data_IF_481185495686
#
_entry.id   IF_481185495686
#
_cell.length_a   1.000
_cell.length_b   1.000
_cell.length_c   1.000
_cell.angle_alpha   90.00
_cell.angle_beta   90.00
_cell.angle_gamma   90.00
#
_symmetry.space_group_name_H-M   'P 1'
#
loop_
_entity.id
_entity.type
_entity.pdbx_description
1 polymer ?
#
# COMPACT_ATOMS: atom_id res chain seq x y z
N UNK A 1 -26.29 17.13 -8.84
CA UNK A 1 -26.27 18.03 -7.79
C UNK A 1 -24.44 18.00 -7.14
N UNK A 2 -24.01 19.23 -7.19
CA UNK A 2 -22.34 19.12 -7.30
C UNK A 2 -21.39 19.17 -5.76
N UNK A 3 -22.23 19.39 -4.97
CA UNK A 3 -21.51 19.56 -3.58
C UNK A 3 -20.65 18.07 -3.20
N UNK A 4 -21.24 17.38 -3.37
CA UNK A 4 -20.73 15.89 -3.23
C UNK A 4 -19.35 15.13 -3.30
N UNK A 5 -19.13 15.74 -4.80
CA UNK A 5 -18.06 15.28 -5.10
C UNK A 5 -16.73 15.90 -4.88
N UNK A 6 -16.71 17.00 -4.37
CA UNK A 6 -15.68 18.10 -3.59
C UNK A 6 -15.23 17.24 -2.49
N UNK A 7 -15.86 17.24 -1.87
CA UNK A 7 -15.82 16.68 -0.15
C UNK A 7 -15.50 14.81 -0.52
N UNK A 8 -16.04 14.22 -1.47
CA UNK A 8 -15.75 13.05 -2.04
C UNK A 8 -14.26 12.92 -2.28
N UNK A 9 -13.80 13.59 -3.10
CA UNK A 9 -12.42 13.82 -3.81
C UNK A 9 -11.46 14.45 -2.48
N UNK A 10 -11.74 15.11 -1.65
CA UNK A 10 -11.01 16.00 -0.60
C UNK A 10 -10.89 15.13 0.29
N UNK A 11 -11.79 13.87 0.71
CA UNK A 11 -11.44 13.04 1.64
C UNK A 11 -10.56 11.42 1.02
N UNK A 12 -10.89 11.18 -0.38
CA UNK A 12 -10.03 10.46 -0.85
C UNK A 12 -8.56 10.75 -0.99
N UNK A 13 -8.37 12.10 -1.57
CA UNK A 13 -7.09 13.02 -1.99
C UNK A 13 -6.29 12.87 -0.01
N UNK A 14 -7.08 12.92 0.94
CA UNK A 14 -6.44 13.21 2.19
C UNK A 14 -5.88 11.82 2.74
N UNK A 15 -6.77 10.59 2.43
CA UNK A 15 -6.67 9.41 2.77
C UNK A 15 -5.43 9.25 1.85
N UNK A 16 -5.13 9.13 0.38
CA UNK A 16 -3.58 8.97 -0.04
C UNK A 16 -2.76 9.90 0.48
N UNK A 17 -3.06 11.06 0.61
CA UNK A 17 -1.59 11.82 1.38
C UNK A 17 -1.19 11.32 2.77
N UNK A 18 -2.36 11.22 3.69
CA UNK A 18 -1.85 10.69 4.94
C UNK A 18 -1.52 9.46 5.05
N UNK A 19 -1.62 8.37 4.03
CA UNK A 19 -1.07 6.90 3.74
C UNK A 19 0.98 7.63 3.41
N UNK A 20 0.87 8.39 2.18
CA UNK A 20 2.07 8.45 1.82
C UNK A 20 2.60 9.45 3.07
N UNK A 21 2.54 10.25 4.12
CA UNK A 21 3.15 10.98 4.87
C UNK A 21 3.56 9.77 6.25
N UNK A 22 2.34 8.71 6.20
CA UNK A 22 2.87 7.49 7.38
C UNK A 22 3.67 6.92 6.85
N UNK A 23 3.87 6.16 5.43
CA UNK A 23 4.85 5.59 4.72
C UNK A 23 6.08 6.08 4.57
N UNK A 24 6.14 7.46 4.08
CA UNK A 24 7.36 8.41 4.57
C UNK A 24 8.08 8.36 5.30
N UNK A 25 7.15 8.76 6.52
CA UNK A 25 7.68 8.45 8.25
C UNK A 25 8.32 7.63 8.29
N UNK A 26 7.97 6.06 8.40
CA UNK A 26 8.04 4.97 8.53
C UNK A 26 9.62 4.52 7.92
N UNK A 27 9.51 4.97 6.66
CA UNK A 27 10.53 4.80 5.41
C UNK A 27 11.72 5.73 6.05
N UNK A 28 11.82 6.84 6.62
CA UNK A 28 12.78 8.06 7.25
C UNK A 28 13.19 7.11 8.55
N UNK A 29 12.74 6.72 9.31
CA UNK A 29 12.95 5.90 10.69
C UNK A 29 13.97 4.49 10.07
N UNK A 30 13.36 3.70 9.09
CA UNK A 30 13.85 2.69 8.81
C UNK A 30 15.41 3.33 8.26
N UNK A 31 15.38 3.95 7.28
CA UNK A 31 16.82 4.38 6.67
C UNK A 31 18.32 5.22 7.31
N UNK A 32 16.88 5.84 8.95
CA UNK A 32 18.15 6.63 9.62
C UNK A 32 18.44 5.39 10.59
N UNK A 33 18.09 4.08 11.00
CA UNK A 33 18.65 2.87 11.09
C UNK A 33 19.04 1.38 10.68
N UNK A 34 19.61 1.87 9.16
CA UNK A 34 20.51 1.54 8.23
C UNK A 34 19.96 -0.21 7.95
N UNK A 35 18.01 -0.05 8.10
CA UNK A 35 17.72 -1.18 7.46
C UNK A 35 17.38 -0.95 5.77
N UNK A 36 18.02 -2.35 4.60
CA UNK A 36 17.64 -2.22 3.87
C UNK A 36 16.62 -1.91 2.63
N UNK A 37 15.10 -1.59 3.23
CA UNK A 37 13.87 -1.25 2.85
C UNK A 37 13.77 0.53 3.27
N UNK A 38 14.36 1.71 2.64
CA UNK A 38 14.46 2.93 3.22
C UNK A 38 12.91 3.82 2.64
N UNK A 39 13.07 5.18 2.52
CA UNK A 39 11.84 6.09 2.18
C UNK A 39 10.96 5.43 1.49
N UNK A 40 11.78 5.64 0.21
CA UNK A 40 11.50 5.42 -1.44
C UNK A 40 10.24 3.75 -1.55
N UNK A 41 10.94 2.82 -0.98
CA UNK A 41 9.84 1.72 -0.49
C UNK A 41 9.00 1.63 -0.11
N UNK A 42 9.24 2.28 1.30
CA UNK A 42 7.80 2.94 1.93
C UNK A 42 6.75 3.25 1.83
N UNK A 43 7.31 4.68 1.37
CA UNK A 43 6.27 4.99 0.66
C UNK A 43 5.79 4.54 -0.98
N UNK A 44 6.65 4.06 -1.58
CA UNK A 44 5.32 3.34 -2.92
C UNK A 44 4.60 2.71 -2.62
N UNK A 45 4.95 2.05 -1.21
CA UNK A 45 4.34 0.51 -1.47
C UNK A 45 2.82 1.04 -0.39
N UNK A 46 3.00 2.63 0.32
CA UNK A 46 1.79 3.07 1.18
C UNK A 46 1.38 3.51 -0.03
N UNK A 47 1.81 4.66 -0.49
CA UNK A 47 0.71 5.07 -1.32
C UNK A 47 -0.32 4.08 -2.80
N UNK A 48 0.65 3.06 -3.42
CA UNK A 48 0.21 1.88 -4.17
C UNK A 48 -0.97 0.98 -3.15
N UNK A 49 -0.72 0.67 -2.23
CA UNK A 49 -1.38 0.31 -1.72
C UNK A 49 -2.64 1.05 -1.29
N UNK A 50 -3.17 2.31 -0.81
CA UNK A 50 -4.03 3.16 -0.64
C UNK A 50 -4.96 3.39 -1.87
N UNK A 51 -4.03 3.26 -2.98
CA UNK A 51 -4.95 4.26 -4.24
C UNK A 51 -5.18 2.39 -4.93
N UNK A 52 -5.02 1.23 -5.01
CA UNK A 52 -5.57 0.56 -5.07
C UNK A 52 -6.64 0.04 -4.19
N UNK A 53 -6.64 0.66 -2.84
CA UNK A 53 -8.03 -0.02 -2.07
C UNK A 53 -8.93 1.46 -2.18
N UNK A 54 -8.78 2.45 -2.31
CA UNK A 54 -9.57 3.56 -2.70
C UNK A 54 -10.38 3.24 -4.41
N UNK A 55 -9.63 2.22 -5.85
CA UNK A 55 -9.76 2.26 -6.62
C UNK A 55 -10.71 0.87 -6.51
N UNK A 56 -10.48 0.30 -5.47
CA UNK A 56 -11.89 -1.11 -5.27
C UNK A 56 -12.71 -0.79 -4.87
N UNK A 57 -12.69 0.10 -3.64
CA UNK A 57 -14.06 0.35 -3.26
C UNK A 57 -14.59 1.60 -4.18
N UNK A 58 -14.14 2.09 -4.58
CA UNK A 58 -15.00 3.37 -5.25
C UNK A 58 -15.14 3.44 -6.90
N UNK A 59 -13.75 2.78 -7.42
CA UNK A 59 -13.50 2.96 -9.10
C UNK A 59 -14.45 1.75 -9.73
N UNK A 60 -15.20 1.02 -9.18
CA UNK A 60 -15.97 -0.56 -9.80
C UNK A 60 -17.04 0.35 -9.16
N UNK A 61 -18.08 1.23 -9.34
CA UNK A 61 -19.56 1.24 -9.29
C UNK A 61 -20.64 -0.14 -9.58
N UNK A 62 -20.65 -0.43 -8.14
CA UNK A 62 -21.17 -1.71 -8.05
C UNK A 62 -23.03 -0.94 -7.17
N UNK A 63 -23.95 -1.10 -8.22
CA UNK A 63 -25.31 -0.62 -7.84
C UNK A 63 -25.80 -1.68 -6.89
N UNK A 64 -26.16 -1.87 -5.99
CA UNK A 64 -26.60 -2.54 -4.95
C UNK A 64 -27.97 -3.42 -5.39
N UNK A 65 -27.49 -4.43 -5.75
CA UNK A 65 -28.13 -5.77 -6.35
C UNK A 65 -27.72 -6.80 -7.23
N UNK A 66 -26.50 -6.58 -8.22
CA UNK A 66 -25.42 -7.35 -8.82
C UNK A 66 -24.73 -8.35 -8.43
N UNK A 67 -24.99 -9.39 -8.13
CA UNK A 67 -23.54 -10.72 -8.08
C UNK A 67 -22.22 -10.30 -7.89
N UNK A 68 -22.06 -9.45 -9.16
CA UNK A 68 -20.74 -8.65 -9.23
C UNK A 68 -19.99 -7.76 -8.72
N UNK A 69 -20.83 -7.80 -7.38
CA UNK A 69 -20.74 -6.69 -6.26
C UNK A 69 -18.98 -6.58 -6.41
N UNK A 70 -17.82 -6.22 -6.79
CA UNK A 70 -16.00 -6.10 -6.96
C UNK A 70 -16.07 -6.48 -4.85
N UNK A 71 -15.81 -7.08 -4.32
CA UNK A 71 -15.39 -7.57 -3.04
C UNK A 71 -14.29 -6.54 -3.10
N UNK A 72 -13.88 -5.43 -2.50
CA UNK A 72 -12.70 -4.43 -1.96
C UNK A 72 -11.97 -5.66 -1.08
N UNK A 73 -12.38 -6.59 -0.04
CA UNK A 73 -11.57 -7.67 0.54
C UNK A 73 -10.46 -8.08 -0.44
N UNK A 74 -10.95 -8.59 -1.46
CA UNK A 74 -10.25 -9.33 -2.86
C UNK A 74 -8.73 -8.48 -2.89
N UNK A 75 -9.08 -6.85 -3.21
CA UNK A 75 -7.68 -6.43 -3.98
C UNK A 75 -6.80 -5.92 -2.79
N UNK A 76 -7.08 -5.88 -0.70
CA UNK A 76 -6.99 -5.88 0.55
C UNK A 76 -5.80 -7.20 0.28
N UNK A 77 -6.46 -8.38 -0.05
CA UNK A 77 -5.64 -9.92 0.38
C UNK A 77 -4.30 -9.60 -0.47
N UNK A 78 -4.70 -9.17 -2.23
CA UNK A 78 -3.48 -9.32 -3.21
C UNK A 78 -2.61 -8.33 -2.55
N UNK A 79 -2.95 -6.99 -1.57
CA UNK A 79 -1.89 -6.31 -1.80
C UNK A 79 -0.89 -6.60 -0.55
N UNK A 80 -1.56 -7.29 0.53
CA UNK A 80 -1.19 -8.16 1.49
C UNK A 80 -0.06 -9.33 0.90
N UNK A 81 -0.58 -10.19 0.07
CA UNK A 81 0.67 -10.99 -0.66
C UNK A 81 1.65 -10.48 -1.80
N UNK A 82 1.63 -9.18 -2.23
CA UNK A 82 2.79 -8.29 -2.87
C UNK A 82 3.97 -7.86 -1.80
N UNK A 83 2.96 -7.48 -0.60
CA UNK A 83 4.09 -6.52 0.67
C UNK A 83 4.94 -8.00 1.12
N UNK A 84 4.29 -9.26 1.09
CA UNK A 84 4.86 -10.81 1.55
C UNK A 84 5.99 -10.83 0.54
N UNK A 85 5.56 -11.01 -0.59
CA UNK A 85 6.42 -11.02 -1.77
C UNK A 85 8.01 -9.99 -2.35
N UNK A 86 7.61 -8.84 -1.75
CA UNK A 86 8.69 -7.47 -1.49
C UNK A 86 9.57 -8.22 -0.64
N UNK A 87 9.05 -8.69 0.86
CA UNK A 87 9.77 -8.68 1.94
C UNK A 87 10.29 -10.20 2.17
N UNK A 88 10.01 -11.03 1.06
CA UNK A 88 10.83 -12.46 1.13
C UNK A 88 12.03 -11.63 -0.17
N UNK A 89 11.72 -11.10 -1.22
CA UNK A 89 12.32 -10.73 -1.90
C UNK A 89 13.93 -9.81 -1.55
N UNK A 90 13.80 -9.14 -0.08
CA UNK A 90 14.79 -8.28 0.38
C UNK A 90 15.33 -9.47 0.55
N UNK A 91 15.39 -11.17 1.30
CA UNK A 91 16.18 -11.86 1.79
C UNK A 91 16.85 -12.46 0.41
N UNK A 92 18.12 -12.18 0.13
CA UNK A 92 18.74 -12.14 -1.57
C UNK A 92 20.24 -13.05 0.13
N UNK A 93 19.91 -13.99 -1.15
CA UNK A 93 21.22 -15.35 -0.90
C UNK A 93 22.47 -15.09 -1.78
N UNK A 94 22.97 -14.78 -0.82
CA UNK A 94 24.65 -14.09 -1.62
C UNK A 94 25.99 -15.59 -1.00
N UNK A 95 26.05 -16.38 -2.24
CA UNK A 95 26.87 -17.24 -1.30
C UNK A 95 26.51 -18.49 -1.02
N UNK A 96 27.37 -18.33 0.45
CA UNK A 96 26.77 -19.11 2.01
C UNK A 96 26.73 -18.07 2.52
N UNK A 97 26.21 -17.04 2.27
CA UNK A 97 25.94 -16.17 3.39
C UNK A 97 24.55 -15.30 3.03
N UNK A 98 23.58 -15.23 4.24
CA UNK A 98 21.84 -14.98 3.76
C UNK A 98 21.87 -13.08 4.07
N UNK A 99 21.66 -12.66 3.30
CA UNK A 99 21.39 -11.06 3.33
C UNK A 99 20.17 -9.92 3.99
N UNK A 100 19.60 -9.82 4.29
CA UNK A 100 18.07 -9.02 4.48
C UNK A 100 17.09 -9.87 5.08
N UNK A 101 17.74 -10.85 5.93
CA UNK A 101 16.90 -11.75 6.72
C UNK A 101 16.20 -10.42 7.70
N UNK A 102 16.29 -9.54 8.63
CA UNK A 102 15.94 -8.50 9.31
C UNK A 102 14.71 -7.37 8.60
N UNK A 103 14.41 -7.45 7.59
CA UNK A 103 13.58 -7.15 6.82
C UNK A 103 12.14 -7.91 6.00
N UNK A 104 12.03 -9.10 6.46
CA UNK A 104 10.79 -9.89 6.38
C UNK A 104 10.53 -9.38 8.03
N UNK A 105 9.69 -8.41 8.20
CA UNK A 105 8.58 -8.00 9.50
C UNK A 105 7.86 -7.32 9.11
#
# INVERSE_FOLDING_TARGET
>A
MPAGDLTFQGDLLLRILVAAVLGAAIGIEREMHDHPAGTRTHLLVALGSALFTVLSAHGFGGGTGDPTTVDPTRIAAQIVTGIGFLGAGAIIHYGTSVRGLTTAA
#
